data_IF_802203840327
#
_entry.id   IF_802203840327
#
_cell.length_a   1.000
_cell.length_b   1.000
_cell.length_c   1.000
_cell.angle_alpha   90.00
_cell.angle_beta   90.00
_cell.angle_gamma   90.00
#
_symmetry.space_group_name_H-M   'P 1'
#
loop_
_entity.id
_entity.type
_entity.pdbx_description
1 polymer ?
#
# COMPACT_ATOMS: atom_id res chain seq x y z
N UNK A 1 1.81 13.49 3.35
CA UNK A 1 1.56 12.34 2.04
C UNK A 1 2.44 11.17 2.83
N UNK A 2 1.48 10.29 3.18
CA UNK A 2 2.55 8.97 3.81
C UNK A 2 2.56 8.49 2.57
N UNK A 3 3.49 7.01 2.18
CA UNK A 3 3.55 6.44 1.35
C UNK A 3 4.40 5.55 1.98
N UNK A 4 3.60 3.89 2.02
CA UNK A 4 3.96 2.72 2.40
C UNK A 4 3.92 1.59 1.25
N UNK A 5 5.26 1.04 0.95
CA UNK A 5 5.68 0.35 -0.01
C UNK A 5 6.21 -1.02 0.65
N UNK A 6 5.66 -2.82 0.55
CA UNK A 6 5.83 -3.59 0.88
C UNK A 6 7.10 -4.05 -0.53
N UNK A 7 7.80 -4.25 0.18
CA UNK A 7 8.97 -4.91 -1.01
C UNK A 7 10.23 -5.43 -0.19
N UNK A 8 10.74 -6.59 -0.46
CA UNK A 8 11.93 -7.20 0.02
C UNK A 8 13.50 -7.12 -0.69
N UNK A 9 13.17 -6.37 -1.90
CA UNK A 9 14.49 -5.68 -2.52
C UNK A 9 15.62 -5.21 -1.33
N UNK A 10 16.63 -5.27 -1.30
CA UNK A 10 17.56 -4.34 -0.60
C UNK A 10 18.34 -3.20 -1.32
N UNK A 11 17.85 -2.84 -2.34
CA UNK A 11 18.52 -1.58 -3.10
C UNK A 11 17.64 -0.75 -3.09
N UNK A 12 17.32 -0.35 -2.17
CA UNK A 12 16.28 0.60 -2.08
C UNK A 12 16.64 2.50 -1.61
N UNK A 13 17.89 1.88 -1.55
CA UNK A 13 18.97 3.32 -0.79
C UNK A 13 19.28 4.27 -2.14
N UNK A 14 19.38 3.54 -3.12
CA UNK A 14 19.43 4.48 -4.60
C UNK A 14 18.68 4.75 -5.52
N UNK A 15 17.13 4.22 -4.58
CA UNK A 15 15.95 4.65 -5.62
C UNK A 15 15.39 6.65 -5.43
N UNK A 16 14.96 6.68 -5.94
CA UNK A 16 14.93 8.55 -6.23
C UNK A 16 13.87 8.98 -5.32
N UNK A 17 14.16 9.61 -4.30
CA UNK A 17 12.76 9.57 -3.34
C UNK A 17 12.50 11.36 -3.89
N UNK A 18 11.31 11.86 -3.78
CA UNK A 18 10.77 13.38 -3.35
C UNK A 18 10.61 13.27 -1.80
N UNK A 19 11.47 13.38 -1.14
CA UNK A 19 11.74 13.38 0.67
C UNK A 19 11.17 15.00 0.31
N UNK A 20 10.21 15.46 0.58
CA UNK A 20 9.97 16.90 1.65
C UNK A 20 9.51 16.80 2.68
N UNK A 21 9.55 17.86 3.46
CA UNK A 21 9.11 18.05 4.84
C UNK A 21 7.48 17.41 5.14
N UNK A 22 6.57 17.07 3.88
CA UNK A 22 5.44 17.09 3.71
C UNK A 22 5.15 15.53 3.39
N UNK A 23 6.58 14.73 3.06
CA UNK A 23 6.07 13.11 2.39
C UNK A 23 7.49 12.38 3.37
N UNK A 24 6.60 10.96 3.70
CA UNK A 24 6.86 9.84 4.45
C UNK A 24 6.45 8.88 3.86
N UNK A 25 8.34 8.52 3.20
CA UNK A 25 7.99 7.07 2.47
C UNK A 25 8.55 6.42 3.70
N UNK A 26 7.98 4.49 3.93
CA UNK A 26 8.31 3.36 4.95
C UNK A 26 8.35 2.67 3.27
N UNK A 27 9.35 1.95 4.17
CA UNK A 27 10.02 0.69 3.28
C UNK A 27 9.28 -0.70 4.53
N UNK A 28 8.66 -1.14 4.19
CA UNK A 28 7.84 -2.54 4.55
C UNK A 28 8.70 -4.07 4.70
N UNK A 29 9.33 -4.47 5.14
CA UNK A 29 9.56 -5.92 4.49
C UNK A 29 8.41 -6.55 4.68
N UNK A 30 8.47 -7.52 3.59
CA UNK A 30 7.23 -8.88 3.73
C UNK A 30 7.11 -9.29 5.10
N UNK A 31 6.00 -10.13 5.24
CA UNK A 31 5.84 -10.75 6.76
C UNK A 31 5.53 -12.45 6.27
N UNK A 32 5.37 -13.40 7.60
CA UNK A 32 4.73 -14.90 7.30
C UNK A 32 3.29 -14.57 7.35
N UNK A 33 2.37 -14.06 6.15
CA UNK A 33 1.27 -13.65 5.95
C UNK A 33 0.32 -13.65 4.65
N UNK A 34 1.67 -13.80 3.65
CA UNK A 34 1.77 -13.94 2.29
C UNK A 34 1.47 -12.05 1.90
N UNK A 35 1.40 -12.12 0.28
CA UNK A 35 2.00 -10.74 -0.31
C UNK A 35 0.77 -9.84 0.40
N UNK A 36 1.10 -8.39 0.78
CA UNK A 36 0.13 -7.67 1.37
C UNK A 36 -0.30 -7.65 2.79
N UNK A 37 0.25 -8.93 3.01
CA UNK A 37 -0.12 -8.61 4.79
C UNK A 37 0.79 -7.41 6.00
N UNK A 38 1.72 -7.49 5.32
CA UNK A 38 2.64 -6.55 6.31
C UNK A 38 1.97 -4.96 5.79
N UNK A 39 1.56 -4.66 4.65
CA UNK A 39 1.53 -3.36 4.02
C UNK A 39 -0.02 -3.28 4.79
N UNK A 40 -1.07 -4.19 5.13
CA UNK A 40 -2.21 -3.90 5.59
C UNK A 40 -1.96 -3.94 7.08
N UNK A 41 -1.64 -4.52 7.47
CA UNK A 41 -1.13 -3.97 9.27
C UNK A 41 -0.54 -3.07 9.15
N UNK A 42 0.29 -2.04 8.62
CA UNK A 42 1.00 -1.51 8.81
C UNK A 42 0.33 0.15 7.92
N UNK A 43 -0.67 -0.35 7.30
CA UNK A 43 -2.03 0.91 7.42
C UNK A 43 -2.57 0.99 8.28
N UNK A 44 -3.23 0.05 8.56
CA UNK A 44 -4.12 -0.39 9.74
C UNK A 44 -3.87 0.14 10.94
N UNK A 45 -2.25 0.15 11.00
CA UNK A 45 -1.86 0.86 12.29
C UNK A 45 -1.36 2.15 12.45
N UNK A 46 -0.92 2.70 11.36
CA UNK A 46 -0.45 4.10 11.03
C UNK A 46 -1.29 5.05 10.36
N UNK A 47 -2.32 4.41 9.44
CA UNK A 47 -3.42 6.11 8.80
C UNK A 47 -4.58 6.18 9.81
N UNK A 48 -5.19 7.14 10.14
CA UNK A 48 -5.68 7.64 11.01
C UNK A 48 -6.78 7.84 10.16
N UNK A 49 -8.08 7.27 9.83
CA UNK A 49 -9.10 8.39 9.27
C UNK A 49 -9.40 9.78 9.39
N UNK A 50 -9.73 10.78 8.54
CA UNK A 50 -9.99 11.88 8.57
C UNK A 50 -10.79 12.21 7.32
N UNK A 51 -11.84 13.30 7.42
CA UNK A 51 -12.80 13.30 6.29
C UNK A 51 -12.50 13.65 4.96
N UNK A 52 -11.01 13.87 4.93
CA UNK A 52 -9.96 14.25 3.63
C UNK A 52 -8.91 13.44 3.25
N UNK A 53 -8.88 12.20 4.15
CA UNK A 53 -7.80 11.25 3.43
C UNK A 53 -8.46 10.40 2.60
N UNK A 54 -7.69 10.52 1.46
CA UNK A 54 -7.84 9.84 0.22
C UNK A 54 -6.32 8.73 0.29
N UNK A 55 -7.13 7.50 -0.04
CA UNK A 55 -5.65 6.69 -0.45
C UNK A 55 -5.98 5.97 -1.72
N UNK A 56 -4.52 6.23 -1.92
CA UNK A 56 -4.45 5.04 -3.74
C UNK A 56 -3.45 4.04 -3.43
N UNK A 57 -3.61 2.81 -4.05
CA UNK A 57 -2.70 1.83 -3.94
C UNK A 57 -2.82 1.06 -5.35
N UNK A 58 -1.33 0.81 -5.46
CA UNK A 58 -1.34 -0.06 -6.32
C UNK A 58 -0.34 -1.21 -6.33
N UNK A 59 -0.14 -2.59 -7.22
CA UNK A 59 0.78 -3.73 -7.14
C UNK A 59 0.24 -5.14 -7.85
N UNK A 60 0.73 -6.17 -6.79
CA UNK A 60 0.01 -7.23 -7.52
C UNK A 60 -1.45 -7.24 -6.48
N UNK A 61 -2.45 -8.71 -7.45
CA UNK A 61 -3.36 -8.39 -7.43
C UNK A 61 -3.95 -9.01 -5.74
N UNK A 62 -2.96 -9.29 -4.49
CA UNK A 62 -3.35 -9.77 -3.77
C UNK A 62 -3.21 -8.66 -2.67
N UNK A 63 -2.05 -8.57 -3.00
CA UNK A 63 -1.53 -7.11 -2.53
C UNK A 63 -2.57 -6.28 -1.97
N UNK A 64 -3.43 -5.52 -3.06
CA UNK A 64 -3.90 -5.04 -3.21
C UNK A 64 -5.67 -5.02 -2.95
N UNK A 65 -5.96 -6.58 -3.19
CA UNK A 65 -6.80 -7.05 -2.10
C UNK A 65 -6.98 -7.06 -0.19
N UNK A 66 -6.03 -7.11 0.07
CA UNK A 66 -5.12 -6.98 1.40
C UNK A 66 -5.21 -5.30 1.55
N UNK A 67 -4.70 -5.20 0.92
CA UNK A 67 -5.18 -3.10 1.02
C UNK A 67 -6.20 -2.55 0.76
N UNK A 68 -7.11 -2.78 0.21
CA UNK A 68 -8.66 -2.20 -0.23
C UNK A 68 -9.80 -2.89 0.89
N UNK A 69 -9.18 -4.29 1.37
CA UNK A 69 -10.06 -4.60 2.81
C UNK A 69 -9.82 -3.59 3.75
N UNK A 70 -8.06 -3.37 3.83
CA UNK A 70 -8.24 -2.49 5.27
C UNK A 70 -9.21 -1.13 4.84
N UNK A 71 -8.94 -0.49 3.61
CA UNK A 71 -9.79 0.58 3.32
C UNK A 71 -11.00 0.64 3.21
N UNK A 72 -11.45 -0.11 3.17
CA UNK A 72 -13.19 -0.77 3.32
C UNK A 72 -13.50 -0.56 4.66
N UNK A 73 -13.20 -1.68 5.42
CA UNK A 73 -13.39 -2.63 6.61
C UNK A 73 -13.01 -2.19 7.51
N UNK A 74 -11.41 -1.68 8.22
CA UNK A 74 -10.89 -0.69 9.11
C UNK A 74 -10.88 0.38 8.63
N UNK A 75 -10.83 1.43 7.89
CA UNK A 75 -10.81 2.50 7.73
C UNK A 75 -12.32 3.10 7.52
N UNK A 76 -13.18 2.51 7.25
CA UNK A 76 -14.57 2.71 6.92
C UNK A 76 -14.09 3.96 5.36
N UNK A 77 -13.66 3.84 4.84
CA UNK A 77 -13.70 4.58 3.00
C UNK A 77 -14.78 4.37 2.59
N UNK A 78 -15.48 5.23 1.89
CA UNK A 78 -16.36 5.37 0.77
C UNK A 78 -15.03 4.76 -0.69
N UNK A 79 -15.71 4.77 -1.33
CA UNK A 79 -15.33 4.38 -2.65
C UNK A 79 -14.78 5.29 -3.57
N UNK A 80 -15.19 6.55 -3.17
CA UNK A 80 -14.63 7.92 -3.89
C UNK A 80 -13.69 8.24 -3.22
N UNK A 81 -13.10 8.19 -2.20
CA UNK A 81 -11.93 8.33 -1.16
C UNK A 81 -10.94 7.63 -1.53
N UNK A 82 -10.76 5.94 -2.04
CA UNK A 82 -9.78 5.54 -2.85
C UNK A 82 -9.92 5.13 -4.01
N UNK A 83 -8.67 4.91 -4.09
CA UNK A 83 -8.10 4.00 -5.93
C UNK A 83 -7.26 3.15 -5.74
N UNK A 84 -7.85 2.17 -6.27
CA UNK A 84 -7.01 0.64 -6.09
C UNK A 84 -6.75 -0.03 -7.39
N UNK A 85 -5.23 -0.30 -7.69
CA UNK A 85 -5.23 -0.85 -9.50
C UNK A 85 -4.12 -1.98 -9.56
N UNK A 86 -4.65 -3.04 -10.21
CA UNK A 86 -3.91 -4.23 -10.32
C UNK A 86 -2.87 -4.10 -11.47
N UNK A 87 -1.67 -4.16 -11.00
CA UNK A 87 -0.60 -3.92 -11.90
C UNK A 87 -0.02 -5.31 -12.67
N UNK A 88 -0.26 -6.74 -11.65
CA UNK A 88 0.25 -7.52 -12.45
C UNK A 88 -0.34 -8.86 -11.46
N UNK A 89 -0.61 -9.93 -11.85
CA UNK A 89 -0.64 -11.02 -11.35
C UNK A 89 0.15 -12.19 -11.27
N UNK A 90 0.46 -12.80 -9.69
CA UNK A 90 1.53 -13.66 -10.02
C UNK A 90 0.84 -14.82 -10.66
N UNK A 91 1.95 -15.31 -11.31
CA UNK A 91 1.73 -16.54 -12.29
C UNK A 91 0.84 -15.92 -13.76
N UNK A 92 0.78 -15.04 -13.80
CA UNK A 92 0.28 -14.61 -15.04
C UNK A 92 0.63 -14.14 -16.07
N UNK A 93 1.12 -14.21 -17.07
CA UNK A 93 1.27 -12.80 -18.08
C UNK A 93 -0.04 -12.78 -18.80
N UNK A 94 0.16 -11.50 -19.34
CA UNK A 94 -1.17 -10.54 -19.95
C UNK A 94 -0.23 -10.28 -21.17
N UNK A 95 0.17 -11.44 -22.63
CA UNK A 95 0.50 -11.30 -23.75
C UNK A 95 -0.83 -10.05 -24.71
#
# INVERSE_FOLDING_TARGET
MTIGIEDDHSDHEHLPRAETASTSWTWIPPEPGGRGSALAAWLSATVTYTPDLYVWGAGEKTLVKMVRNVLRNVLGLERSRHFTQFYWIEGKSFS
#
